data_IF_663517864432
#
_entry.id   IF_663517864432
#
_cell.length_a   1.000
_cell.length_b   1.000
_cell.length_c   1.000
_cell.angle_alpha   90.00
_cell.angle_beta   90.00
_cell.angle_gamma   90.00
#
_symmetry.space_group_name_H-M   'P 1'
#
loop_
_entity.id
_entity.type
_entity.pdbx_description
1 polymer ?
#
# COMPACT_ATOMS: atom_id res chain seq x y z
N UNK A 1 -5.92 -29.36 -31.56
CA UNK A 1 -5.94 -29.60 -30.53
C UNK A 1 -5.85 -28.21 -29.15
N UNK A 2 -6.91 -27.72 -29.24
CA UNK A 2 -6.35 -26.97 -27.98
C UNK A 2 -5.87 -27.51 -26.87
N UNK A 3 -4.77 -27.29 -26.32
CA UNK A 3 -3.96 -27.44 -24.59
C UNK A 3 -5.20 -27.28 -24.01
N UNK A 4 -5.04 -28.16 -22.90
CA UNK A 4 -6.23 -27.84 -22.25
C UNK A 4 -5.18 -26.94 -20.85
N UNK A 5 -5.13 -25.90 -20.91
CA UNK A 5 -4.16 -25.15 -19.87
C UNK A 5 -5.36 -24.89 -19.17
N UNK A 6 -4.59 -25.70 -18.11
CA UNK A 6 -5.37 -25.78 -17.03
C UNK A 6 -4.47 -24.64 -15.71
N UNK A 7 -5.33 -23.64 -15.58
CA UNK A 7 -4.70 -22.66 -14.69
C UNK A 7 -4.61 -22.79 -13.42
N UNK A 8 -3.17 -22.86 -12.85
CA UNK A 8 -2.72 -22.87 -11.61
C UNK A 8 -3.46 -21.55 -10.60
N UNK A 9 -3.46 -21.99 -9.06
CA UNK A 9 -4.20 -21.03 -8.10
C UNK A 9 -3.12 -20.02 -8.09
N UNK A 10 -4.03 -18.87 -8.32
CA UNK A 10 -2.62 -17.54 -8.40
C UNK A 10 -3.09 -16.78 -7.43
N UNK A 11 -2.26 -15.43 -6.62
CA UNK A 11 -2.87 -14.55 -5.89
C UNK A 11 -3.52 -15.14 -4.61
N UNK A 12 -2.70 -16.01 -3.96
CA UNK A 12 -2.96 -16.46 -3.31
C UNK A 12 -2.65 -15.55 -1.80
N UNK A 13 -3.55 -15.46 -0.65
CA UNK A 13 -2.90 -14.91 0.35
C UNK A 13 -3.85 -15.72 1.42
N UNK A 14 -3.10 -14.89 2.38
CA UNK A 14 -3.53 -15.85 4.02
C UNK A 14 -3.76 -14.54 4.84
N UNK A 15 -5.18 -15.00 5.88
CA UNK A 15 -5.46 -14.13 6.60
C UNK A 15 -5.94 -14.50 7.93
N UNK A 16 -5.12 -14.14 9.49
CA UNK A 16 -5.37 -15.01 10.42
C UNK A 16 -6.38 -13.67 11.64
N UNK A 17 -7.09 -14.77 11.59
CA UNK A 17 -8.02 -14.49 12.69
C UNK A 17 -7.34 -14.12 14.24
N UNK A 18 -8.07 -13.58 15.04
CA UNK A 18 -7.78 -13.34 16.41
C UNK A 18 -7.60 -14.84 17.21
N UNK A 19 -8.01 -15.85 17.13
CA UNK A 19 -7.43 -17.14 17.76
C UNK A 19 -6.14 -17.83 16.58
N UNK A 20 -6.02 -17.38 15.71
CA UNK A 20 -4.60 -17.84 14.70
C UNK A 20 -4.92 -18.72 14.07
N UNK A 21 -5.99 -18.60 13.42
CA UNK A 21 -6.13 -19.31 12.42
C UNK A 21 -6.40 -18.71 10.98
N UNK A 22 -6.26 -19.45 9.84
CA UNK A 22 -5.19 -18.69 8.92
C UNK A 22 -6.59 -19.34 8.01
N UNK A 23 -7.65 -17.69 7.32
CA UNK A 23 -8.39 -18.40 5.96
C UNK A 23 -7.63 -17.78 4.77
N UNK A 24 -7.46 -18.78 4.04
CA UNK A 24 -6.70 -18.36 2.88
C UNK A 24 -7.80 -18.31 1.77
N UNK A 25 -7.17 -17.23 1.12
CA UNK A 25 -8.21 -16.81 -0.22
C UNK A 25 -7.13 -16.95 -2.11
N UNK A 26 -7.87 -17.42 -2.72
CA UNK A 26 -6.87 -17.45 -3.97
C UNK A 26 -7.60 -16.46 -5.29
N UNK A 27 -7.30 -16.93 -6.21
CA UNK A 27 -7.84 -16.28 -7.55
C UNK A 27 -8.67 -14.69 -7.77
N UNK A 28 -8.04 -14.06 -6.76
CA UNK A 28 -8.68 -12.70 -6.74
C UNK A 28 -7.52 -12.11 -6.92
N UNK A 29 -8.18 -10.92 -8.22
CA UNK A 29 -7.75 -9.75 -8.53
C UNK A 29 -7.71 -9.20 -7.82
N UNK A 30 -6.79 -8.60 -7.20
CA UNK A 30 -5.94 -7.44 -6.36
C UNK A 30 -5.81 -5.96 -7.24
N UNK A 31 -5.94 -5.18 -7.20
CA UNK A 31 -5.33 -4.07 -7.67
C UNK A 31 -4.20 -3.29 -6.61
N UNK A 32 -3.41 -3.32 -7.28
CA UNK A 32 -2.15 -2.14 -6.86
C UNK A 32 -2.89 -1.29 -6.77
N UNK A 33 -2.49 -0.57 -5.36
CA UNK A 33 -2.96 0.77 -5.18
C UNK A 33 -2.13 1.43 -4.28
N UNK A 34 -1.72 2.56 -4.90
CA UNK A 34 -0.45 3.43 -4.39
C UNK A 34 -1.58 5.20 -4.30
N UNK A 35 -1.16 5.66 -3.15
CA UNK A 35 -1.32 6.74 -2.74
C UNK A 35 -0.38 8.06 -2.63
N UNK A 36 0.68 7.51 -2.41
CA UNK A 36 1.92 7.70 -1.76
C UNK A 36 1.98 8.10 -0.37
N UNK A 37 0.82 8.39 0.41
CA UNK A 37 1.39 8.29 1.80
C UNK A 37 2.14 8.26 2.95
N UNK A 38 2.52 6.85 2.39
CA UNK A 38 3.70 5.71 3.29
C UNK A 38 4.93 6.18 3.14
N UNK A 39 5.30 7.32 2.26
CA UNK A 39 6.69 7.80 2.01
C UNK A 39 6.92 8.57 2.31
N UNK A 40 8.14 8.99 2.64
CA UNK A 40 8.60 10.52 3.35
C UNK A 40 8.42 11.50 2.95
N UNK A 41 8.09 12.32 3.24
CA UNK A 41 8.06 13.84 2.46
C UNK A 41 9.50 14.48 1.75
N UNK A 42 8.90 14.86 0.47
CA UNK A 42 10.84 15.00 -0.43
C UNK A 42 10.94 14.04 -0.89
N UNK A 43 10.50 12.45 -0.63
CA UNK A 43 11.53 11.35 -1.48
C UNK A 43 11.42 11.30 -2.52
N UNK A 44 12.74 11.15 -3.36
CA UNK A 44 13.14 11.18 -5.22
C UNK A 44 13.92 10.07 -5.51
N UNK A 45 14.22 9.83 -6.02
CA UNK A 45 15.52 8.83 -7.35
C UNK A 45 14.52 7.51 -6.46
N UNK A 46 14.48 6.59 -5.50
CA UNK A 46 13.90 5.40 -4.84
C UNK A 46 13.55 5.70 -3.69
N UNK A 47 12.13 5.20 -3.92
CA UNK A 47 10.92 5.33 -2.70
C UNK A 47 10.71 4.24 -2.44
N UNK A 48 10.81 2.98 -1.67
CA UNK A 48 9.85 1.99 -1.25
C UNK A 48 9.94 1.26 -3.10
N UNK A 49 9.64 -0.14 -3.93
CA UNK A 49 9.82 -0.09 -5.12
C UNK A 49 9.53 0.99 -6.40
N UNK A 50 9.06 2.14 -6.00
CA UNK A 50 8.97 3.30 -6.94
C UNK A 50 10.37 4.06 -7.03
N UNK A 51 10.69 4.38 -8.51
CA UNK A 51 12.06 5.43 -8.94
C UNK A 51 11.64 6.34 -9.78
N UNK A 52 12.29 7.32 -9.40
CA UNK A 52 12.22 8.37 -10.23
C UNK A 52 13.12 9.22 -10.77
N UNK A 53 13.41 9.48 -11.86
CA UNK A 53 14.47 10.09 -12.91
C UNK A 53 14.04 11.36 -13.30
N UNK A 54 14.95 12.16 -13.46
CA UNK A 54 15.73 13.84 -13.93
C UNK A 54 16.06 13.16 -15.00
N UNK A 55 16.01 13.03 -16.15
CA UNK A 55 16.90 12.55 -17.52
C UNK A 55 17.35 13.77 -18.28
N UNK A 56 16.23 15.03 -18.34
CA UNK A 56 16.93 16.46 -18.88
C UNK A 56 17.78 16.84 -17.80
N UNK A 57 17.86 16.86 -16.39
CA UNK A 57 18.75 17.54 -15.59
C UNK A 57 18.59 19.37 -15.86
N UNK A 58 17.17 19.72 -16.10
CA UNK A 58 17.19 20.79 -16.56
C UNK A 58 16.61 21.92 -15.20
N UNK A 59 17.15 23.14 -15.21
CA UNK A 59 16.36 24.09 -13.61
C UNK A 59 15.22 24.24 -14.60
N UNK A 60 14.72 24.20 -12.58
CA UNK A 60 12.81 24.46 -12.85
C UNK A 60 12.51 25.56 -12.08
N UNK A 61 11.53 26.28 -12.30
CA UNK A 61 10.66 27.45 -12.25
C UNK A 61 10.49 27.13 -10.35
N UNK A 62 11.01 27.96 -9.35
CA UNK A 62 10.71 28.01 -7.98
C UNK A 62 9.35 27.88 -7.71
N UNK A 63 8.61 27.39 -6.86
CA UNK A 63 7.27 27.93 -6.53
C UNK A 63 7.23 29.18 -5.73
N UNK A 64 6.27 29.82 -6.05
CA UNK A 64 6.49 31.09 -5.57
C UNK A 64 4.21 31.18 -5.39
N UNK A 65 4.02 31.77 -4.23
CA UNK A 65 2.76 31.55 -3.44
C UNK A 65 2.89 33.44 -3.47
N UNK A 66 1.59 34.24 -3.04
CA UNK A 66 1.27 35.65 -2.85
C UNK A 66 2.66 36.06 -3.12
N UNK A 67 3.63 36.13 -4.22
CA UNK A 67 4.99 36.53 -3.90
C UNK A 67 5.93 36.30 -3.24
N UNK A 68 6.02 35.40 -2.43
CA UNK A 68 6.54 34.53 -1.83
C UNK A 68 7.09 33.28 -1.98
N UNK A 69 8.79 33.21 -1.79
CA UNK A 69 9.45 31.72 -2.33
C UNK A 69 8.96 30.73 -1.46
N UNK A 70 8.79 29.80 -1.98
CA UNK A 70 8.15 28.04 -1.16
C UNK A 70 9.58 27.43 -1.51
N UNK A 71 9.87 27.14 -0.68
CA UNK A 71 11.12 26.25 -0.33
C UNK A 71 10.75 25.09 0.54
N UNK A 72 11.47 23.57 -0.16
CA UNK A 72 11.68 22.30 0.51
C UNK A 72 13.07 21.85 -0.21
N UNK A 73 13.38 20.50 0.82
CA UNK A 73 14.16 19.87 0.46
C UNK A 73 14.80 19.73 -1.41
N UNK A 74 16.15 20.04 -1.87
CA UNK A 74 16.31 20.30 -3.18
C UNK A 74 15.50 21.20 -3.88
N UNK A 75 14.48 22.20 -3.55
CA UNK A 75 13.89 23.31 -4.16
C UNK A 75 15.13 24.46 -5.06
N UNK A 76 15.15 25.23 -5.57
CA UNK A 76 16.20 26.39 -5.84
C UNK A 76 15.64 27.87 -5.49
N UNK A 77 16.09 28.37 -5.78
CA UNK A 77 16.16 29.98 -6.04
C UNK A 77 16.14 30.80 -7.24
N UNK A 78 15.16 31.89 -7.34
CA UNK A 78 14.88 32.72 -8.41
C UNK A 78 16.59 33.24 -9.16
N UNK A 79 17.84 33.13 -8.22
CA UNK A 79 18.90 33.64 -8.57
C UNK A 79 19.90 32.02 -8.56
N UNK A 80 19.31 31.34 -8.29
CA UNK A 80 20.33 29.61 -8.08
C UNK A 80 19.05 28.47 -8.54
N UNK A 81 18.50 28.54 -9.65
CA UNK A 81 17.49 27.45 -10.11
C UNK A 81 18.24 26.08 -10.17
N UNK A 82 17.52 25.06 -9.58
CA UNK A 82 17.84 23.67 -9.45
C UNK A 82 17.08 23.14 -10.40
N UNK A 83 17.49 21.89 -10.74
CA UNK A 83 17.07 20.54 -11.38
C UNK A 83 16.55 19.74 -10.46
N UNK A 84 15.01 19.60 -10.54
CA UNK A 84 14.27 18.80 -9.80
C UNK A 84 13.55 17.25 -10.30
N UNK A 85 14.11 16.08 -9.68
CA UNK A 85 13.49 14.87 -10.12
C UNK A 85 12.06 14.93 -9.42
N UNK A 86 11.19 14.43 -10.35
CA UNK A 86 9.60 14.01 -9.37
C UNK A 86 10.06 13.89 -8.17
N UNK A 87 9.10 13.95 -6.89
CA UNK A 87 9.40 13.80 -5.76
C UNK A 87 7.95 13.19 -4.74
N UNK A 88 7.93 12.80 -3.95
CA UNK A 88 6.66 12.59 -3.06
C UNK A 88 6.20 14.38 -2.44
N UNK A 89 5.29 14.97 -2.69
CA UNK A 89 5.34 16.45 -2.21
C UNK A 89 4.08 16.70 -1.24
N UNK A 90 4.52 17.02 -0.35
CA UNK A 90 3.87 17.36 0.71
C UNK A 90 3.70 18.72 0.90
N UNK A 91 2.55 19.27 0.88
CA UNK A 91 2.67 20.70 0.82
C UNK A 91 2.62 21.39 2.34
N UNK A 92 2.13 20.74 3.64
CA UNK A 92 2.58 21.30 4.91
C UNK A 92 3.75 21.18 4.98
N UNK A 93 4.53 20.68 4.67
CA UNK A 93 5.67 20.33 5.06
C UNK A 93 6.93 21.76 4.39
N UNK A 94 6.53 22.32 3.46
CA UNK A 94 7.38 23.11 2.69
C UNK A 94 7.42 24.32 3.67
N UNK A 95 8.46 25.75 3.40
CA UNK A 95 8.86 26.57 4.60
C UNK A 95 8.71 27.78 3.25
N UNK A 96 7.45 28.57 3.70
CA UNK A 96 6.32 28.71 4.79
C UNK A 96 5.53 27.24 4.23
N UNK A 97 4.64 26.68 4.99
CA UNK A 97 3.67 25.91 4.83
C UNK A 97 2.36 26.10 4.09
N UNK A 98 2.22 25.50 2.86
CA UNK A 98 1.57 25.83 1.87
C UNK A 98 -0.12 25.06 2.52
N UNK A 99 -1.46 25.90 2.60
CA UNK A 99 -2.07 25.49 3.09
C UNK A 99 -3.22 24.44 2.48
N UNK A 100 -3.73 23.67 3.21
CA UNK A 100 -5.01 23.18 2.24
C UNK A 100 -5.85 23.25 1.10
N UNK A 101 -5.92 24.54 1.54
CA UNK A 101 -6.85 25.64 0.93
C UNK A 101 -6.99 26.16 -0.29
N UNK A 102 -5.51 26.24 -0.47
CA UNK A 102 -4.79 26.71 -1.79
C UNK A 102 -4.61 25.03 -2.65
N UNK A 103 -5.94 25.26 -3.71
CA UNK A 103 -6.58 24.37 -4.44
C UNK A 103 -5.42 23.99 -5.76
N UNK A 104 -4.23 24.44 -5.71
CA UNK A 104 -3.28 24.46 -6.95
C UNK A 104 -2.50 23.10 -6.24
N UNK A 105 -2.27 22.85 -5.00
CA UNK A 105 -1.70 21.60 -4.19
C UNK A 105 -1.94 20.44 -3.46
N UNK A 106 -3.30 20.56 -3.06
CA UNK A 106 -4.04 19.76 -2.28
C UNK A 106 -4.09 18.39 -3.27
N UNK A 107 -4.04 17.32 -2.50
CA UNK A 107 -4.19 16.11 -2.95
C UNK A 107 -5.40 15.80 -2.98
N UNK A 108 -5.97 15.19 -3.89
CA UNK A 108 -7.17 14.57 -4.03
C UNK A 108 -7.62 13.77 -2.98
N UNK A 109 -6.62 12.92 -2.22
CA UNK A 109 -6.92 12.28 -0.82
C UNK A 109 -5.33 12.25 -0.11
N UNK A 110 -5.48 12.31 1.52
CA UNK A 110 -4.52 12.43 2.20
C UNK A 110 -4.14 13.63 1.78
N UNK A 111 -2.37 13.95 1.67
CA UNK A 111 -1.80 15.27 2.07
C UNK A 111 -0.82 15.25 1.11
N UNK A 112 -0.22 13.98 0.63
CA UNK A 112 0.36 13.53 -0.67
C UNK A 112 0.22 13.35 -1.91
N UNK A 113 1.28 14.12 -2.57
CA UNK A 113 0.91 13.37 -4.06
C UNK A 113 2.60 13.24 -4.96
N UNK A 114 2.70 12.99 -5.93
CA UNK A 114 3.68 12.58 -6.45
C UNK A 114 4.03 14.02 -7.57
N UNK A 115 4.74 15.33 -7.02
CA UNK A 115 5.13 16.12 -8.31
C UNK A 115 6.01 16.26 -9.47
N UNK A 116 5.43 16.51 -10.58
CA UNK A 116 6.68 16.76 -11.49
C UNK A 116 7.02 18.41 -11.70
N UNK A 117 7.98 19.00 -11.81
CA UNK A 117 8.21 19.90 -12.50
C UNK A 117 8.58 20.77 -13.61
N UNK A 118 8.14 21.45 -14.63
CA UNK A 118 8.54 22.07 -15.87
C UNK A 118 10.04 22.61 -15.56
N UNK A 119 10.74 22.11 -16.92
CA UNK A 119 12.02 23.26 -16.79
C UNK A 119 12.01 24.26 -17.59
N UNK A 120 12.41 25.28 -16.65
CA UNK A 120 12.45 26.72 -17.14
C UNK A 120 12.63 26.74 -18.89
N UNK A 121 13.10 25.91 -19.42
CA UNK A 121 13.86 26.30 -20.73
C UNK A 121 13.60 24.29 -21.20
N UNK A 122 13.72 23.78 -22.68
CA UNK A 122 14.02 22.83 -22.98
C UNK A 122 12.90 21.72 -22.60
N UNK A 123 12.39 20.90 -23.20
CA UNK A 123 11.25 19.64 -23.29
C UNK A 123 11.51 18.96 -21.62
N UNK A 124 11.03 18.82 -20.68
CA UNK A 124 10.84 18.05 -19.84
C UNK A 124 10.79 16.63 -20.35
N UNK A 125 11.91 15.75 -19.90
CA UNK A 125 11.98 14.34 -19.43
C UNK A 125 12.06 13.80 -18.10
N UNK A 126 11.19 13.87 -17.54
CA UNK A 126 11.04 13.16 -16.16
C UNK A 126 9.42 11.89 -15.77
N UNK A 127 10.84 10.97 -15.11
CA UNK A 127 9.69 9.83 -14.84
C UNK A 127 9.23 9.03 -14.02
N UNK A 128 8.25 8.83 -13.37
CA UNK A 128 8.02 7.80 -12.21
C UNK A 128 7.54 7.04 -12.68
N UNK A 129 8.46 5.76 -12.16
CA UNK A 129 8.31 4.08 -12.63
C UNK A 129 7.99 3.41 -11.94
N UNK A 130 7.06 2.64 -11.78
CA UNK A 130 6.25 1.95 -10.98
C UNK A 130 6.52 0.48 -10.54
N UNK A 131 6.66 0.47 -9.36
CA UNK A 131 7.13 -1.31 -9.11
C UNK A 131 6.95 -2.85 -9.92
N UNK A 132 8.04 -3.90 -10.51
CA UNK A 132 7.10 -4.68 -11.34
C UNK A 132 6.04 -4.98 -10.67
N UNK A 133 4.87 -5.09 -12.38
CA UNK A 133 3.30 -5.68 -12.03
C UNK A 133 3.13 -6.31 -12.59
N UNK A 134 2.18 -7.67 -12.07
CA UNK A 134 1.89 -9.04 -12.81
C UNK A 134 0.12 -7.95 -13.70
N UNK A 135 0.21 -8.18 -15.02
CA UNK A 135 -1.31 -7.56 -15.12
C UNK A 135 -2.18 -9.17 -15.84
N UNK A 136 -3.12 -8.84 -14.90
CA UNK A 136 -4.48 -10.26 -15.02
C UNK A 136 -5.56 -9.77 -15.99
N UNK A 137 -6.37 -10.68 -16.60
CA UNK A 137 -7.35 -10.27 -17.52
C UNK A 137 -8.16 -9.25 -16.93
N UNK A 138 -8.53 -8.32 -17.99
CA UNK A 138 -9.02 -7.32 -17.93
C UNK A 138 -9.13 -5.87 -16.63
N UNK A 139 -6.98 -5.82 -17.02
CA UNK A 139 -7.20 -4.62 -15.81
C UNK A 139 -6.72 -3.74 -16.86
N UNK A 140 -7.07 -2.49 -15.84
CA UNK A 140 -6.73 -1.28 -16.81
C UNK A 140 -5.53 -0.45 -15.33
N UNK A 141 -4.69 0.61 -16.17
CA UNK A 141 -4.35 1.51 -15.27
C UNK A 141 -5.16 2.50 -14.99
N UNK A 142 -5.50 3.17 -13.86
CA UNK A 142 -6.21 4.28 -13.09
C UNK A 142 -5.21 5.25 -12.53
N UNK A 143 -5.12 6.48 -12.98
CA UNK A 143 -4.10 7.63 -12.37
C UNK A 143 -5.05 8.52 -12.08
N UNK A 144 -4.87 9.60 -11.12
CA UNK A 144 -5.36 11.08 -10.89
C UNK A 144 -4.17 11.72 -11.11
N UNK A 145 -4.38 12.90 -12.21
CA UNK A 145 -3.78 14.00 -12.61
C UNK A 145 -4.08 14.95 -12.52
N UNK A 146 -3.50 16.09 -12.70
CA UNK A 146 -3.81 17.73 -12.39
C UNK A 146 -2.74 18.47 -12.89
N UNK A 147 -2.92 19.08 -13.75
CA UNK A 147 -1.98 20.39 -14.20
C UNK A 147 -2.11 21.82 -13.87
N UNK A 148 -0.83 23.11 -13.35
CA UNK A 148 -1.80 23.56 -12.62
C UNK A 148 -2.29 24.61 -13.34
N UNK A 149 -2.14 25.02 -14.67
CA UNK A 149 -3.34 26.18 -15.30
C UNK A 149 -3.35 25.81 -16.68
N UNK A 150 -4.29 26.32 -17.16
CA UNK A 150 -4.36 25.85 -18.54
C UNK A 150 -3.87 26.74 -19.62
N UNK A 151 -3.25 28.08 -19.02
CA UNK A 151 -2.60 28.75 -19.93
C UNK A 151 -1.12 28.49 -19.97
N UNK A 152 -0.39 26.99 -19.38
CA UNK A 152 0.55 26.72 -19.39
C UNK A 152 0.21 25.18 -19.67
N UNK A 153 -0.28 24.50 -20.18
CA UNK A 153 -0.39 23.05 -20.86
C UNK A 153 0.51 22.22 -20.43
N UNK A 154 0.14 21.51 -19.59
CA UNK A 154 1.21 20.36 -19.21
C UNK A 154 0.71 18.87 -20.20
N UNK A 155 1.79 18.54 -19.86
CA UNK A 155 1.79 16.73 -21.07
C UNK A 155 2.41 15.56 -20.56
N UNK A 156 1.71 14.60 -20.79
CA UNK A 156 2.09 13.08 -19.60
C UNK A 156 2.04 12.21 -20.49
N UNK A 157 2.79 10.98 -21.23
CA UNK A 157 2.88 9.67 -21.46
C UNK A 157 2.45 9.20 -20.73
N UNK A 158 1.36 8.03 -20.83
CA UNK A 158 1.41 6.75 -19.69
C UNK A 158 2.19 5.36 -20.60
N UNK A 159 3.50 5.22 -19.93
CA UNK A 159 4.04 4.23 -20.71
C UNK A 159 4.22 2.71 -20.28
N UNK A 160 4.58 1.88 -21.01
CA UNK A 160 4.90 0.42 -20.36
C UNK A 160 6.54 -0.02 -20.88
N UNK A 161 7.10 -1.24 -20.04
CA UNK A 161 8.09 -1.94 -20.06
C UNK A 161 7.49 -3.44 -19.75
N UNK A 162 8.56 -4.10 -20.64
CA UNK A 162 8.36 -5.89 -19.88
C UNK A 162 9.19 -5.87 -18.80
N UNK A 163 9.48 -5.05 -17.63
CA UNK A 163 9.91 -5.03 -16.63
C UNK A 163 11.54 -4.64 -16.65
N UNK A 164 11.89 -3.60 -17.50
CA UNK A 164 12.85 -2.61 -16.75
C UNK A 164 12.45 -1.21 -16.87
N UNK A 165 13.29 -0.85 -16.05
CA UNK A 165 12.89 0.47 -15.07
C UNK A 165 14.05 1.51 -16.36
N UNK A 166 14.45 0.88 -17.30
CA UNK A 166 15.63 2.47 -18.33
C UNK A 166 14.18 3.03 -19.00
N UNK A 167 14.25 4.20 -19.26
CA UNK A 167 13.41 4.89 -19.82
C UNK A 167 13.36 4.55 -21.07
N UNK A 168 14.53 3.89 -22.03
CA UNK A 168 14.84 3.96 -23.85
C UNK A 168 13.90 2.73 -23.82
N UNK A 169 13.54 1.97 -22.61
CA UNK A 169 12.71 0.73 -23.19
C UNK A 169 11.50 0.82 -23.06
N UNK A 170 10.94 2.01 -22.40
CA UNK A 170 9.35 2.26 -22.52
C UNK A 170 8.61 2.72 -23.93
N UNK A 171 7.42 1.94 -23.81
CA UNK A 171 6.64 2.33 -25.22
C UNK A 171 5.46 2.94 -24.66
N UNK A 172 4.79 4.10 -25.82
CA UNK A 172 3.91 4.46 -25.09
C UNK A 172 2.50 3.98 -25.26
N UNK A 173 2.14 4.02 -24.16
CA UNK A 173 0.28 3.47 -24.04
C UNK A 173 -0.58 4.46 -24.35
N UNK A 174 -0.31 5.50 -23.69
CA UNK A 174 -1.43 6.82 -24.10
C UNK A 174 -0.94 8.08 -23.71
N UNK A 175 -1.38 9.20 -24.19
CA UNK A 175 -1.11 10.29 -23.63
C UNK A 175 -1.80 11.22 -22.95
N UNK A 176 -1.62 12.41 -22.55
CA UNK A 176 -2.40 13.00 -21.70
C UNK A 176 -1.84 14.58 -22.25
N UNK A 177 -2.49 15.15 -22.97
CA UNK A 177 -1.87 16.55 -23.87
C UNK A 177 -2.96 17.46 -24.32
N UNK A 178 -3.62 18.49 -23.43
CA UNK A 178 -2.68 18.84 -21.99
C UNK A 178 -3.82 17.79 -21.33
N UNK A 179 -2.94 18.01 -20.21
CA UNK A 179 -3.55 17.51 -18.61
C UNK A 179 -4.97 18.50 -18.35
N UNK A 180 -5.65 17.88 -17.16
CA UNK A 180 -6.67 18.84 -16.98
C UNK A 180 -5.91 19.65 -16.07
N UNK A 181 -6.24 21.31 -16.15
CA UNK A 181 -5.77 21.99 -15.11
C UNK A 181 -6.37 22.41 -14.12
N UNK A 182 -5.80 22.92 -13.30
CA UNK A 182 -6.36 23.61 -11.50
C UNK A 182 -7.17 22.28 -11.03
N UNK A 183 -8.04 21.41 -11.49
CA UNK A 183 -9.09 20.03 -11.20
C UNK A 183 -8.55 19.36 -11.45
N UNK A 184 -8.61 17.77 -10.56
CA UNK A 184 -7.95 16.65 -10.84
C UNK A 184 -9.15 16.04 -11.89
N UNK A 185 -8.36 15.05 -12.49
CA UNK A 185 -9.29 14.03 -13.54
C UNK A 185 -8.02 12.65 -13.68
N UNK A 186 -9.34 12.14 -13.64
CA UNK A 186 -9.10 10.64 -13.63
C UNK A 186 -8.69 10.32 -14.98
N UNK A 187 -7.43 9.02 -15.40
CA UNK A 187 -6.63 9.00 -16.86
C UNK A 187 -6.83 7.23 -16.33
N UNK A 188 -7.20 6.77 -17.54
CA UNK A 188 -7.34 5.67 -17.95
C UNK A 188 -7.45 4.67 -18.98
N UNK A 189 -6.27 4.02 -18.67
CA UNK A 189 -5.34 3.08 -19.74
C UNK A 189 -5.54 1.48 -19.85
N UNK A 190 -6.08 0.96 -20.81
CA UNK A 190 -6.80 -0.52 -21.23
C UNK A 190 -5.38 -1.33 -20.79
N UNK A 191 -4.80 -2.65 -20.34
CA UNK A 191 -4.16 -2.87 -20.04
C UNK A 191 -4.31 -4.64 -20.96
N UNK A 192 -5.04 -4.45 -21.37
CA UNK A 192 -5.58 -6.15 -21.82
C UNK A 192 -4.62 -6.54 -22.99
N UNK A 193 -3.69 -6.51 -23.75
CA UNK A 193 -2.47 -6.84 -24.33
C UNK A 193 -1.49 -7.19 -23.73
N UNK A 194 -1.60 -6.84 -22.26
CA UNK A 194 -0.41 -7.26 -21.34
C UNK A 194 -0.57 -8.19 -20.42
N UNK A 195 -1.84 -8.97 -20.72
CA UNK A 195 -2.27 -10.18 -20.00
C UNK A 195 -1.27 -11.17 -19.83
N UNK A 196 -1.24 -11.66 -18.19
CA UNK A 196 -0.17 -12.70 -17.90
C UNK A 196 1.50 -11.82 -17.88
N UNK A 197 1.43 -10.83 -18.13
CA UNK A 197 2.92 -10.12 -18.29
C UNK A 197 3.24 -9.74 -16.93
N UNK A 198 4.77 -9.14 -16.56
CA UNK A 198 5.74 -8.83 -15.80
C UNK A 198 5.60 -7.68 -16.47
N UNK A 199 5.45 -6.37 -15.57
CA UNK A 199 5.41 -5.17 -16.85
C UNK A 199 6.08 -3.67 -15.53
N UNK A 200 6.68 -2.64 -16.37
CA UNK A 200 6.45 -1.60 -15.44
C UNK A 200 5.58 -0.72 -15.96
N UNK A 201 4.70 0.43 -15.14
CA UNK A 201 4.47 1.33 -15.77
C UNK A 201 5.18 2.74 -15.51
N UNK A 202 5.23 3.69 -16.60
CA UNK A 202 6.02 4.97 -16.69
C UNK A 202 5.65 5.42 -16.48
N UNK A 203 5.49 6.69 -16.08
CA UNK A 203 4.54 8.02 -16.02
C UNK A 203 5.70 9.03 -16.77
N UNK A 204 5.65 9.30 -17.31
CA UNK A 204 6.72 10.55 -18.30
C UNK A 204 6.41 12.07 -18.67
N UNK A 205 6.55 12.47 -17.68
CA UNK A 205 6.46 14.14 -18.38
C UNK A 205 7.32 14.67 -19.49
N UNK A 206 6.57 15.29 -20.24
CA UNK A 206 6.86 16.08 -21.40
C UNK A 206 6.44 17.47 -21.81
N UNK A 207 6.50 18.36 -20.51
CA UNK A 207 5.81 19.50 -20.61
C UNK A 207 6.92 20.32 -21.02
N UNK A 208 6.27 21.60 -21.76
CA UNK A 208 7.42 22.45 -22.30
C UNK A 208 6.66 24.19 -21.76
N UNK A 209 7.73 24.88 -21.28
CA UNK A 209 7.94 26.04 -20.49
C UNK A 209 6.02 26.16 -19.88
N UNK A 210 6.07 24.93 -18.71
CA UNK A 210 4.61 24.85 -17.93
C UNK A 210 5.59 25.36 -16.59
N UNK A 211 4.28 24.71 -15.72
CA UNK A 211 4.64 24.88 -14.56
C UNK A 211 4.95 23.45 -13.51
N UNK A 212 3.96 23.13 -13.24
CA UNK A 212 3.83 21.42 -12.41
C UNK A 212 3.01 20.68 -12.85
N UNK A 213 2.83 19.48 -12.52
CA UNK A 213 1.88 18.65 -12.55
C UNK A 213 2.00 17.61 -11.25
N UNK A 214 1.12 17.39 -10.57
CA UNK A 214 0.88 16.33 -9.78
C UNK A 214 0.02 15.06 -10.31
N UNK A 215 0.69 13.97 -9.36
CA UNK A 215 0.00 12.95 -9.82
C UNK A 215 -0.61 11.65 -8.77
N UNK A 216 -1.71 11.28 -8.55
CA UNK A 216 -2.16 10.51 -7.09
C UNK A 216 -2.88 9.19 -7.27
N UNK A 217 -3.50 8.69 -6.59
CA UNK A 217 -4.62 7.17 -6.90
C UNK A 217 -4.01 6.47 -8.07
N UNK A 218 -3.33 6.22 -7.99
CA UNK A 218 -2.30 5.04 -8.59
C UNK A 218 -2.82 4.15 -8.99
N UNK A 219 -3.72 3.00 -9.23
CA UNK A 219 -3.89 1.94 -9.35
C UNK A 219 -3.86 0.98 -10.72
N UNK A 220 -3.25 -0.04 -10.48
CA UNK A 220 -3.41 -1.31 -11.57
C UNK A 220 -4.23 -1.97 -11.29
N UNK A 221 -5.31 -2.44 -11.59
CA UNK A 221 -7.15 -3.21 -11.25
C UNK A 221 -7.42 -3.64 -12.01
N UNK A 222 -8.52 -4.64 -12.15
CA UNK A 222 -9.63 -4.61 -12.88
C UNK A 222 -10.02 -3.14 -12.88
N UNK A 223 -10.51 -2.81 -14.08
CA UNK A 223 -11.29 -1.99 -14.96
C UNK A 223 -12.92 -2.59 -13.92
N UNK A 224 -13.44 -1.15 -13.83
CA UNK A 224 -14.85 -0.87 -12.99
C UNK A 224 -15.65 -1.50 -13.63
N UNK A 225 -16.73 -2.93 -12.84
CA UNK A 225 -17.33 -2.93 -13.78
C UNK A 225 -17.26 -4.08 -14.29
N UNK A 226 -16.28 -4.37 -14.65
CA UNK A 226 -15.30 -5.86 -14.98
C UNK A 226 -15.49 -7.16 -14.08
N UNK A 227 -15.86 -7.62 -13.94
CA UNK A 227 -16.58 -8.98 -13.26
C UNK A 227 -14.44 -9.92 -13.79
N UNK A 228 -13.70 -9.14 -13.14
CA UNK A 228 -12.30 -10.04 -13.56
C UNK A 228 -12.42 -11.22 -13.17
N UNK A 229 -13.10 -12.77 -14.02
CA UNK A 229 -13.48 -13.66 -13.23
C UNK A 229 -12.48 -14.43 -14.33
N UNK A 230 -11.03 -14.63 -14.16
CA UNK A 230 -10.56 -15.84 -14.55
C UNK A 230 -11.97 -16.87 -14.87
N UNK A 231 -11.83 -17.22 -16.09
CA UNK A 231 -12.85 -18.89 -16.19
C UNK A 231 -11.94 -19.63 -16.00
N UNK A 232 -11.88 -20.46 -14.72
CA UNK A 232 -11.45 -21.30 -14.86
C UNK A 232 -11.88 -22.66 -15.23
N UNK A 233 -13.21 -22.35 -16.13
CA UNK A 233 -13.65 -23.31 -17.38
C UNK A 233 -14.12 -24.44 -16.33
N UNK A 234 -14.66 -24.92 -15.53
CA UNK A 234 -14.88 -26.70 -15.25
C UNK A 234 -13.76 -26.77 -14.41
N UNK A 235 -14.00 -25.66 -13.75
CA UNK A 235 -13.38 -26.16 -12.16
C UNK A 235 -14.11 -26.93 -11.48
N UNK A 236 -14.02 -28.19 -11.00
CA UNK A 236 -14.77 -28.59 -9.95
C UNK A 236 -14.69 -28.76 -8.54
N UNK A 237 -13.21 -28.62 -8.10
CA UNK A 237 -13.06 -28.14 -6.89
C UNK A 237 -11.57 -27.44 -6.40
N UNK A 238 -11.47 -27.07 -5.61
CA UNK A 238 -10.02 -27.24 -5.17
C UNK A 238 -9.61 -28.10 -3.92
N UNK A 239 -8.31 -28.91 -4.09
CA UNK A 239 -7.43 -29.51 -3.19
C UNK A 239 -6.32 -28.60 -2.35
N UNK A 240 -6.53 -28.74 -1.36
CA UNK A 240 -5.59 -27.81 -0.25
C UNK A 240 -4.61 -28.52 0.50
N UNK A 241 -3.62 -28.21 0.49
CA UNK A 241 -2.35 -29.23 1.08
C UNK A 241 -1.76 -28.63 1.84
N UNK A 242 -1.47 -28.82 3.24
CA UNK A 242 -0.25 -27.99 3.96
C UNK A 242 0.79 -28.95 4.54
N UNK A 243 1.94 -28.63 4.08
CA UNK A 243 3.22 -29.30 3.89
C UNK A 243 3.42 -30.24 3.01
N UNK A 244 2.69 -30.57 1.59
CA UNK A 244 2.54 -31.74 1.00
C UNK A 244 1.39 -32.51 1.23
N UNK A 245 0.61 -32.90 2.42
CA UNK A 245 -0.37 -33.41 2.66
C UNK A 245 -1.63 -32.68 2.14
N UNK A 246 -2.85 -33.60 2.17
CA UNK A 246 -4.25 -32.83 1.76
C UNK A 246 -4.83 -32.90 2.80
N UNK A 247 -5.25 -31.52 3.08
CA UNK A 247 -5.75 -31.20 4.24
C UNK A 247 -7.50 -30.91 3.79
N UNK A 248 -7.76 -30.64 3.06
CA UNK A 248 -9.33 -29.92 2.63
C UNK A 248 -9.76 -29.98 1.24
N UNK A 249 -10.70 -29.53 0.89
CA UNK A 249 -11.52 -29.39 -0.56
C UNK A 249 -12.35 -27.86 -0.16
N UNK A 250 -12.09 -27.63 -1.15
CA UNK A 250 -12.96 -26.52 -1.28
C UNK A 250 -13.71 -25.93 -2.73
N UNK A 251 -15.46 -25.51 -3.10
CA UNK A 251 -15.77 -25.74 -4.28
C UNK A 251 -15.49 -23.82 -4.66
N UNK A 252 -14.96 -22.73 -3.52
CA UNK A 252 -15.11 -21.29 -4.15
C UNK A 252 -13.74 -21.03 -3.73
N UNK A 253 -12.75 -20.00 -4.14
CA UNK A 253 -11.34 -19.70 -4.05
C UNK A 253 -11.35 -19.33 -2.73
N UNK A 254 -11.69 -20.17 -1.59
CA UNK A 254 -12.12 -19.47 0.07
C UNK A 254 -11.44 -20.98 0.22
N UNK A 255 -10.53 -21.26 1.56
CA UNK A 255 -10.68 -21.79 2.65
C UNK A 255 -10.13 -22.24 4.44
N UNK A 256 -10.65 -22.27 5.07
CA UNK A 256 -10.37 -22.15 6.54
C UNK A 256 -9.22 -22.75 6.85
N UNK A 257 -8.13 -23.32 6.96
CA UNK A 257 -6.77 -24.03 7.73
C UNK A 257 -7.17 -24.52 8.86
N UNK A 258 -6.95 -26.16 8.81
CA UNK A 258 -6.78 -26.40 10.43
C UNK A 258 -5.80 -25.78 11.22
N UNK A 259 -5.63 -25.67 12.33
CA UNK A 259 -5.00 -24.97 13.28
C UNK A 259 -3.60 -26.10 13.03
N UNK A 260 -2.39 -24.75 12.78
CA UNK A 260 -1.16 -24.56 12.32
C UNK A 260 -0.46 -25.36 13.58
N UNK A 261 1.06 -25.92 13.84
CA UNK A 261 1.65 -25.68 14.73
C UNK A 261 2.30 -24.42 14.27
N UNK A 262 3.19 -24.14 15.20
CA UNK A 262 4.72 -23.02 15.44
C UNK A 262 5.39 -23.62 14.44
N UNK A 263 5.86 -22.85 13.69
CA UNK A 263 6.85 -23.05 12.13
C UNK A 263 6.59 -22.52 11.24
N UNK A 264 7.64 -22.95 10.01
CA UNK A 264 6.66 -22.47 9.04
C UNK A 264 6.35 -23.75 7.94
N UNK A 265 4.94 -23.37 7.33
CA UNK A 265 4.27 -24.08 6.82
C UNK A 265 4.06 -23.82 5.29
N UNK A 266 4.33 -24.92 4.43
CA UNK A 266 3.94 -24.52 2.41
C UNK A 266 2.37 -24.99 2.71
N UNK A 267 1.50 -24.25 2.17
CA UNK A 267 0.63 -24.05 2.03
C UNK A 267 -0.17 -24.32 0.23
N UNK A 268 -0.34 -25.55 -0.56
CA UNK A 268 -0.04 -25.90 -1.58
C UNK A 268 -1.89 -26.04 -2.26
N UNK A 269 -2.18 -25.02 -2.87
CA UNK A 269 -3.05 -25.32 -3.83
C UNK A 269 -3.89 -25.79 -4.98
N UNK A 270 -4.33 -26.75 -5.55
CA UNK A 270 -4.95 -26.93 -6.98
C UNK A 270 -6.04 -27.14 -7.26
N UNK A 271 -6.09 -26.49 -8.31
CA UNK A 271 -7.87 -26.89 -9.24
C UNK A 271 -7.35 -28.07 -9.53
N UNK A 272 -8.52 -28.47 -9.60
CA UNK A 272 -9.19 -29.82 -9.81
C UNK A 272 -10.51 -29.88 -10.94
N UNK A 273 -10.21 -30.39 -12.24
CA UNK A 273 -11.11 -30.23 -13.44
C UNK A 273 -11.47 -31.21 -13.52
N UNK A 274 -12.84 -31.42 -14.33
CA UNK A 274 -13.26 -32.76 -14.90
C UNK A 274 -11.94 -33.90 -15.40
N UNK A 275 -11.07 -33.22 -16.31
CA UNK A 275 -10.10 -34.53 -17.12
C UNK A 275 -8.44 -34.06 -16.81
N UNK A 276 -8.75 -33.36 -15.24
CA UNK A 276 -7.40 -33.46 -14.43
C UNK A 276 -6.99 -32.69 -13.19
N UNK A 277 -5.92 -32.12 -13.42
CA UNK A 277 -5.74 -30.81 -12.38
C UNK A 277 -4.90 -30.17 -12.37
N UNK A 278 -4.69 -29.16 -11.88
CA UNK A 278 -3.43 -28.08 -12.49
C UNK A 278 -2.38 -28.51 -11.88
N UNK A 279 -1.22 -27.63 -11.90
CA UNK A 279 -0.27 -27.18 -10.76
C UNK A 279 -0.55 -27.02 -9.61
N UNK A 280 0.63 -26.99 -8.67
CA UNK A 280 -0.18 -26.08 -7.42
C UNK A 280 0.20 -25.20 -7.24
N UNK A 281 -0.49 -24.29 -6.68
CA UNK A 281 0.08 -22.74 -6.50
C UNK A 281 0.36 -23.11 -5.06
N UNK A 282 1.54 -21.95 -4.70
CA UNK A 282 2.18 -22.37 -3.43
C UNK A 282 1.75 -21.09 -2.49
N UNK A 283 2.12 -21.54 -0.98
CA UNK A 283 2.14 -19.81 -0.13
C UNK A 283 2.89 -20.31 0.75
N UNK A 284 3.78 -19.46 1.61
CA UNK A 284 4.31 -19.86 2.77
C UNK A 284 3.68 -18.72 4.30
N UNK A 285 3.53 -20.02 5.13
CA UNK A 285 2.69 -19.11 6.75
C UNK A 285 3.86 -19.30 7.52
N UNK A 286 4.63 -18.67 8.68
CA UNK A 286 5.69 -18.99 9.39
C UNK A 286 3.99 -18.39 10.11
N UNK A 287 4.18 -19.65 11.31
CA UNK A 287 3.73 -19.01 12.84
C UNK A 287 4.35 -19.00 13.99
N UNK A 288 4.57 -17.94 14.43
CA UNK A 288 5.20 -17.76 15.48
C UNK A 288 4.90 -18.44 16.69
N UNK A 289 5.97 -19.09 17.49
CA UNK A 289 5.38 -19.99 18.63
C UNK A 289 4.87 -19.26 19.52
N UNK A 290 4.09 -19.70 20.36
CA UNK A 290 3.10 -18.92 21.11
C UNK A 290 3.68 -18.95 22.73
N UNK A 291 4.31 -17.30 22.46
CA UNK A 291 4.91 -17.42 23.95
C UNK A 291 4.11 -17.32 24.87
N UNK A 292 3.25 -18.17 25.24
CA UNK A 292 2.73 -18.67 26.55
C UNK A 292 1.42 -19.60 26.56
N UNK A 293 1.74 -21.10 27.31
CA UNK A 293 0.51 -21.60 27.10
C UNK A 293 -0.39 -20.40 27.87
N UNK A 294 -1.95 -21.22 26.67
CA UNK A 294 -2.75 -19.77 27.33
C UNK A 294 -3.09 -20.82 28.86
N UNK A 295 -2.67 -20.70 30.22
CA UNK A 295 -2.89 -21.12 31.31
C UNK A 295 -4.46 -20.95 31.75
N UNK A 296 -5.31 -22.02 30.99
CA UNK A 296 -6.47 -22.09 31.76
C UNK A 296 -6.33 -21.79 33.00
N UNK A 297 -7.25 -21.32 33.58
CA UNK A 297 -7.60 -20.55 34.86
C UNK A 297 -8.34 -21.27 35.20
N UNK A 298 -8.29 -22.60 35.59
CA UNK A 298 -9.24 -23.15 36.30
C UNK A 298 -9.67 -22.73 37.70
N UNK A 299 -11.20 -22.80 37.51
CA UNK A 299 -11.83 -22.05 38.58
C UNK A 299 -11.52 -21.41 39.30
N UNK A 300 -11.40 -19.86 39.40
CA UNK A 300 -11.75 -18.72 41.30
C UNK A 300 -10.42 -18.83 42.07
N UNK A 301 -9.12 -18.66 41.17
CA UNK A 301 -8.30 -18.16 42.35
C UNK A 301 -8.67 -16.84 42.42
N UNK A 302 -9.14 -16.88 43.85
CA UNK A 302 -9.34 -15.28 44.41
C UNK A 302 -8.53 -14.38 44.67
N UNK A 303 -7.78 -13.45 43.55
CA UNK A 303 -7.72 -12.62 43.26
C UNK A 303 -7.21 -11.72 44.82
N UNK A 304 -5.70 -11.59 45.39
CA UNK A 304 -6.23 -10.77 46.86
C UNK A 304 -5.67 -9.45 45.88
N UNK A 305 -6.17 -8.26 46.52
CA UNK A 305 -6.85 -7.22 46.36
C UNK A 305 -6.24 -6.12 47.54
N UNK A 306 -5.14 -5.17 47.59
CA UNK A 306 -5.03 -4.23 49.05
C UNK A 306 -5.03 -3.34 48.22
N UNK A 307 -5.55 -1.95 48.68
CA UNK A 307 -5.19 -0.44 48.36
C UNK A 307 -4.94 0.22 49.53
N UNK A 308 -3.73 0.83 49.02
CA UNK A 308 -2.50 1.29 49.91
C UNK A 308 -3.04 2.93 49.95
N UNK A 309 -2.54 3.72 50.97
CA UNK A 309 -2.30 5.75 50.90
C UNK A 309 -1.11 5.52 50.37
N UNK A 310 -0.49 6.73 49.79
CA UNK A 310 0.45 7.15 49.62
C UNK A 310 1.77 7.11 50.94
N UNK A 311 1.45 6.78 51.70
CA UNK A 311 2.08 6.61 53.09
C UNK A 311 2.59 4.99 53.55
N UNK A 312 1.78 4.04 52.21
CA UNK A 312 2.12 2.84 52.55
C UNK A 312 0.79 2.02 53.64
N UNK A 313 0.17 2.96 53.96
CA UNK A 313 -0.85 1.87 55.11
C UNK A 313 -2.32 1.69 54.08
N UNK A 314 -2.63 -0.01 54.73
CA UNK A 314 -3.91 -0.47 54.01
C UNK A 314 -5.07 0.51 54.34
N UNK A 315 -5.45 0.68 53.08
CA UNK A 315 -6.86 1.76 53.34
C UNK A 315 -8.23 0.56 53.30
N UNK A 316 -8.49 0.33 52.24
CA UNK A 316 -9.30 -1.08 52.10
C UNK A 316 -8.80 -2.58 50.93
N UNK A 317 -9.48 -3.20 50.69
CA UNK A 317 -9.58 -4.29 49.76
C UNK A 317 -10.19 -4.16 48.65
N UNK A 318 -10.95 -3.12 48.25
CA UNK A 318 -11.41 -2.53 47.27
C UNK A 318 -11.22 -1.47 46.89
N UNK A 319 -11.33 -0.78 45.87
CA UNK A 319 -11.15 0.75 45.41
C UNK A 319 -12.54 1.50 45.73
N UNK A 320 -13.54 0.79 45.37
CA UNK A 320 -15.02 1.12 45.59
C UNK A 320 -15.34 1.94 46.90
N UNK A 321 -14.93 1.27 47.93
CA UNK A 321 -15.00 2.23 49.28
C UNK A 321 -14.22 3.20 49.71
N UNK A 322 -13.38 3.77 48.62
CA UNK A 322 -12.24 4.99 48.97
C UNK A 322 -12.96 6.50 48.42
N UNK A 323 -12.76 7.23 49.57
CA UNK A 323 -13.13 8.42 49.38
C UNK A 323 -11.92 9.01 47.33
N UNK A 324 -12.03 10.60 47.36
CA UNK A 324 -11.27 11.45 46.51
C UNK A 324 -9.80 11.52 47.15
N UNK A 325 -8.98 10.81 46.51
CA UNK A 325 -7.72 10.70 46.62
C UNK A 325 -7.10 9.87 45.73
N UNK A 326 -5.52 9.84 45.88
CA UNK A 326 -4.41 9.20 44.78
C UNK A 326 -4.02 7.66 46.15
N UNK A 327 -4.28 6.93 45.40
CA UNK A 327 -3.93 5.42 46.14
C UNK A 327 -3.36 4.49 45.08
N UNK A 328 -2.26 3.45 46.21
CA UNK A 328 -2.21 2.61 45.08
C UNK A 328 -2.13 1.26 45.65
N UNK A 329 -2.74 0.91 44.18
CA UNK A 329 -3.51 -0.68 44.16
C UNK A 329 -2.29 -1.99 44.08
N UNK A 330 -2.37 -2.59 44.67
CA UNK A 330 -1.90 -4.11 44.76
C UNK A 330 -2.79 -5.31 44.85
N UNK A 331 -2.21 -6.07 43.38
CA UNK A 331 -2.98 -7.22 42.86
C UNK A 331 -2.14 -7.98 42.73
N UNK A 332 -2.47 -9.36 44.07
CA UNK A 332 -1.50 -10.58 44.24
C UNK A 332 -2.11 -11.83 43.99
N UNK A 333 -1.23 -12.25 42.82
CA UNK A 333 -2.01 -14.09 42.96
C UNK A 333 -1.52 -14.74 43.53
N UNK A 334 -2.02 -15.93 44.21
CA UNK A 334 -0.95 -16.79 44.89
C UNK A 334 0.26 -17.32 44.82
N UNK A 335 0.38 -17.57 43.11
CA UNK A 335 1.47 -18.39 42.37
C UNK A 335 2.32 -17.05 41.51
N UNK A 336 1.98 -15.52 41.97
CA UNK A 336 2.64 -14.68 41.50
C UNK A 336 4.08 -14.54 42.76
N UNK A 337 5.23 -14.56 42.04
CA UNK A 337 6.16 -14.21 42.65
C UNK A 337 6.66 -12.26 42.78
N UNK A 338 5.42 -11.92 41.98
CA UNK A 338 5.74 -10.48 41.24
C UNK A 338 3.99 -9.73 41.66
N UNK A 339 3.61 -8.70 42.70
CA UNK A 339 2.46 -8.38 42.78
C UNK A 339 2.13 -7.26 41.43
N UNK A 340 1.46 -7.05 40.92
CA UNK A 340 1.32 -6.22 39.89
C UNK A 340 0.57 -4.67 41.02
N UNK A 341 1.48 -3.35 40.49
CA UNK A 341 1.26 -2.26 40.96
C UNK A 341 0.65 -1.07 40.56
N UNK A 342 -0.34 -0.60 40.55
CA UNK A 342 -1.08 0.66 39.78
C UNK A 342 -1.10 1.60 40.64
N UNK A 343 -0.92 3.12 40.40
CA UNK A 343 -1.32 4.04 40.92
C UNK A 343 -3.22 4.44 40.27
N UNK A 344 -3.76 4.28 41.07
CA UNK A 344 -5.41 4.79 41.20
C UNK A 344 -5.70 6.14 41.50
N UNK A 345 -6.22 7.15 41.04
CA UNK A 345 -6.89 8.12 41.08
C UNK A 345 -8.21 8.05 41.03
N UNK A 346 -9.16 8.82 42.26
CA UNK A 346 -10.76 8.29 42.57
C UNK A 346 -10.81 10.44 42.81
#
# INVERSE_FOLDING_TARGET
MLEDNKIEPYNITATADEDGRYTMRWNQDLAFVESFEDYDDFASGQFGEWKTMDVDQLPVYPISLNGQIISFPGSGTPSNPMAIPPMVFNPWSTQPAMLPTDQAVAAPTGDKTVIFFSPQMGMADKWLISPLLTINKGYELTVKAKGYAAEYPESMEFCISDGSDAPADFTVLSEASPLAAGEWALYTTDLSDYEGQQVRIGLHYTSYDAFFTQIDDFTVGPAEGSEAVIDYGNVVRFDIFVDGEKVGEATEAVFTLPPLTSGTHTIGIQAVYQNGSSTIGEYVITVAPSALPKVQCDAAQTLQHQVYDLQGRVMADSPSSLNKGIYIFKTSSPNSQHPTIRKVIR
#
